data_IF_986447739476
#
_entry.id   IF_986447739476
#
_cell.length_a   1.000
_cell.length_b   1.000
_cell.length_c   1.000
_cell.angle_alpha   90.00
_cell.angle_beta   90.00
_cell.angle_gamma   90.00
#
_symmetry.space_group_name_H-M   'P 1'
#
loop_
_entity.id
_entity.type
_entity.pdbx_description
1 polymer ?
#
# COMPACT_ATOMS: atom_id res chain seq x y z
N UNK A 1 -7.39 12.30 -1.45
CA UNK A 1 -7.22 12.52 -2.65
C UNK A 1 -6.61 10.95 -3.03
N UNK A 2 -5.59 10.17 -2.77
CA UNK A 2 -5.43 8.99 -2.87
C UNK A 2 -6.26 8.09 -3.12
N UNK A 3 -7.55 7.67 -2.26
CA UNK A 3 -8.89 6.82 -2.36
C UNK A 3 -9.91 7.26 -3.21
N UNK A 4 -9.82 8.68 -4.07
CA UNK A 4 -11.07 8.76 -4.79
C UNK A 4 -10.26 8.69 -6.38
N UNK A 5 -9.33 7.72 -6.70
CA UNK A 5 -9.04 7.36 -8.04
C UNK A 5 -9.34 5.42 -8.04
N UNK A 6 -9.61 5.37 -7.45
CA UNK A 6 -10.04 3.83 -7.48
C UNK A 6 -11.24 3.33 -6.72
N UNK A 7 -11.88 2.38 -8.00
CA UNK A 7 -13.51 2.01 -7.95
C UNK A 7 -13.85 0.52 -7.29
N UNK A 8 -12.92 0.15 -6.99
CA UNK A 8 -12.87 -1.30 -6.84
C UNK A 8 -13.16 -1.31 -4.89
N UNK A 9 -13.43 -2.11 -4.24
CA UNK A 9 -13.39 -2.36 -2.70
C UNK A 9 -11.80 -2.30 -2.40
N UNK A 10 -12.18 -1.46 -1.05
CA UNK A 10 -11.24 -0.99 -0.63
C UNK A 10 -11.56 -1.23 0.72
N UNK A 11 -10.63 -1.38 1.87
CA UNK A 11 -10.85 -0.96 3.33
C UNK A 11 -10.95 0.06 3.67
N UNK A 12 -11.81 0.65 4.80
CA UNK A 12 -11.30 2.38 5.39
C UNK A 12 -9.97 2.08 5.66
N UNK A 13 -9.15 3.59 6.13
CA UNK A 13 -8.09 3.54 7.08
C UNK A 13 -8.28 2.93 8.18
N UNK A 14 -7.62 1.89 8.29
CA UNK A 14 -7.57 1.33 9.76
C UNK A 14 -6.57 1.93 10.41
N UNK A 15 -6.50 1.20 12.01
CA UNK A 15 -5.38 1.42 12.63
C UNK A 15 -5.07 0.57 13.60
N UNK A 16 -4.24 0.08 13.72
CA UNK A 16 -4.05 -1.49 14.28
C UNK A 16 -3.25 -1.26 15.40
N UNK A 17 -3.82 -1.74 16.68
CA UNK A 17 -3.43 -1.52 18.15
C UNK A 17 -2.03 -2.22 18.15
N UNK A 18 -1.60 -3.37 17.52
CA UNK A 18 -0.27 -4.33 17.82
C UNK A 18 0.69 -3.37 17.27
N UNK A 19 1.10 -2.98 16.14
CA UNK A 19 1.70 -2.61 15.51
C UNK A 19 1.53 -0.80 15.35
N UNK A 20 0.62 -0.28 16.36
CA UNK A 20 0.66 1.27 15.90
C UNK A 20 0.50 1.51 14.95
N UNK A 21 0.17 1.22 13.54
CA UNK A 21 0.50 1.56 12.27
C UNK A 21 -1.43 2.07 11.57
N UNK A 22 -0.75 2.55 10.85
CA UNK A 22 -2.14 3.13 9.94
C UNK A 22 -2.18 2.26 8.67
N UNK A 23 -3.28 1.57 7.84
CA UNK A 23 -3.22 0.88 6.55
C UNK A 23 -4.42 1.13 5.89
N UNK A 24 -4.84 1.33 4.93
CA UNK A 24 -5.44 1.35 3.60
C UNK A 24 -5.37 0.26 2.41
N UNK A 25 -6.15 -0.98 1.84
CA UNK A 25 -5.45 -1.64 1.11
C UNK A 25 -7.09 -1.69 0.05
N UNK A 26 -6.27 -1.55 -0.78
CA UNK A 26 -6.64 -1.98 -2.49
C UNK A 26 -7.24 -3.62 -2.66
N UNK A 27 -7.76 -4.20 -2.82
CA UNK A 27 -8.23 -5.07 -3.53
C UNK A 27 -8.02 -5.53 -4.93
N UNK A 28 -7.80 -6.48 -5.76
CA UNK A 28 -7.86 -6.88 -7.00
C UNK A 28 -8.87 -7.35 -7.60
N UNK A 29 -10.20 -7.79 -6.59
CA UNK A 29 -11.31 -8.56 -6.83
C UNK A 29 -11.02 -9.86 -6.99
N UNK A 30 -9.73 -10.43 -7.64
CA UNK A 30 -9.27 -11.95 -7.40
C UNK A 30 -9.03 -12.68 -5.75
N UNK A 31 -9.05 -13.74 -6.12
CA UNK A 31 -8.80 -14.58 -5.00
C UNK A 31 -6.90 -14.54 -4.79
N UNK A 32 -6.48 -14.66 -3.96
CA UNK A 32 -5.14 -14.75 -3.58
C UNK A 32 -4.74 -16.32 -3.68
N UNK A 33 -3.66 -17.44 -3.61
CA UNK A 33 -3.42 -18.07 -2.56
C UNK A 33 -3.46 -18.06 -1.08
N UNK A 34 -3.63 -19.21 -0.03
CA UNK A 34 -3.95 -19.34 1.03
C UNK A 34 -2.20 -18.63 2.01
N UNK A 35 -2.58 -17.40 2.82
CA UNK A 35 -1.81 -16.70 3.67
C UNK A 35 -0.91 -17.36 4.46
N UNK A 36 0.86 -17.70 4.42
CA UNK A 36 1.68 -18.68 4.78
C UNK A 36 1.43 -19.02 6.06
N UNK A 37 0.88 -17.50 6.99
CA UNK A 37 0.80 -17.69 8.29
C UNK A 37 2.29 -17.16 9.07
N UNK A 38 2.03 -17.72 10.36
CA UNK A 38 3.68 -17.51 11.26
C UNK A 38 3.64 -15.87 11.55
N UNK A 39 2.76 -15.26 11.74
CA UNK A 39 2.95 -14.19 12.04
C UNK A 39 3.12 -13.92 13.58
N UNK A 40 3.58 -13.22 14.21
CA UNK A 40 3.93 -13.58 15.71
C UNK A 40 2.95 -12.71 16.48
N UNK A 41 2.08 -13.44 17.11
CA UNK A 41 0.76 -13.32 17.79
C UNK A 41 -0.64 -13.33 17.45
N UNK A 42 -0.68 -13.38 15.81
CA UNK A 42 -1.38 -13.82 15.01
C UNK A 42 -2.09 -15.17 14.35
N UNK A 43 -3.00 -15.28 14.91
CA UNK A 43 -3.30 -16.81 14.26
C UNK A 43 -3.50 -17.23 12.69
N UNK A 44 -2.92 -18.22 12.18
CA UNK A 44 -3.12 -18.67 11.12
C UNK A 44 -4.32 -18.50 10.20
N UNK A 45 -5.58 -18.69 10.79
CA UNK A 45 -6.57 -18.64 10.23
C UNK A 45 -7.65 -17.11 9.99
N UNK A 46 -6.76 -16.37 10.95
CA UNK A 46 -7.03 -14.88 11.03
C UNK A 46 -6.44 -14.35 9.71
N UNK A 47 -4.92 -14.37 9.53
CA UNK A 47 -4.36 -14.50 8.53
C UNK A 47 -4.97 -14.60 7.03
N UNK A 48 -4.96 -15.83 6.93
CA UNK A 48 -5.63 -16.27 5.50
C UNK A 48 -7.41 -15.90 5.30
N UNK A 49 -7.85 -15.58 6.16
CA UNK A 49 -9.42 -15.04 5.91
C UNK A 49 -8.67 -13.32 5.58
N UNK A 50 -7.85 -12.44 6.57
CA UNK A 50 -7.54 -11.51 5.92
C UNK A 50 -6.98 -11.20 4.54
N UNK A 51 -6.32 -11.82 4.06
CA UNK A 51 -5.39 -11.90 2.80
C UNK A 51 -5.97 -13.17 2.11
N UNK A 52 -7.38 -13.31 1.94
CA UNK A 52 -7.97 -14.54 0.72
C UNK A 52 -7.96 -13.82 -0.47
N UNK A 53 -7.59 -12.55 -0.46
CA UNK A 53 -7.98 -11.45 -1.73
C UNK A 53 -6.72 -10.86 -2.22
N UNK A 54 -6.19 -11.05 -3.62
CA UNK A 54 -4.83 -10.12 -3.67
C UNK A 54 -5.07 -8.38 -3.36
N UNK A 55 -4.06 -8.53 -2.84
CA UNK A 55 -4.20 -6.64 -1.96
C UNK A 55 -2.62 -5.84 -2.19
N UNK A 56 -3.55 -4.82 -2.53
CA UNK A 56 -2.36 -3.65 -2.44
C UNK A 56 -2.17 -2.98 -0.97
N UNK A 57 -1.61 -2.94 -0.18
CA UNK A 57 -1.81 -2.32 0.75
C UNK A 57 -0.56 -0.75 0.89
N UNK A 58 -0.81 0.00 1.95
CA UNK A 58 -0.26 1.01 2.06
C UNK A 58 -0.46 1.94 3.62
N UNK A 59 0.57 2.24 3.99
CA UNK A 59 -0.22 3.05 5.88
C UNK A 59 1.11 4.12 6.44
N UNK A 60 1.13 4.07 7.48
CA UNK A 60 2.31 5.05 8.01
C UNK A 60 2.37 4.22 9.21
N UNK A 61 3.57 3.92 9.40
CA UNK A 61 3.90 3.08 11.03
C UNK A 61 5.09 4.29 11.86
N UNK A 62 4.79 4.71 12.93
CA UNK A 62 5.73 5.74 13.78
C UNK A 62 7.01 5.07 13.95
N UNK A 63 7.60 4.21 13.47
CA UNK A 63 8.70 3.19 14.17
C UNK A 63 8.88 2.36 15.57
N UNK A 64 9.64 1.89 15.83
CA UNK A 64 9.93 0.94 16.93
C UNK A 64 10.25 -0.86 17.09
N UNK A 65 10.17 -0.81 15.29
CA UNK A 65 10.28 -2.59 14.86
C UNK A 65 11.99 -2.62 14.22
N UNK A 66 11.62 -3.35 13.27
CA UNK A 66 12.89 -3.76 12.13
C UNK A 66 13.37 -2.10 11.63
N UNK A 67 12.56 -1.10 11.62
CA UNK A 67 12.90 0.33 11.24
C UNK A 67 12.63 1.49 12.75
N UNK A 68 13.71 1.92 12.97
CA UNK A 68 13.51 2.67 13.99
C UNK A 68 13.11 4.58 14.07
N UNK A 69 12.59 4.39 12.29
CA UNK A 69 12.77 5.93 12.22
C UNK A 69 10.79 5.99 11.73
N UNK A 70 9.91 6.99 11.77
CA UNK A 70 8.23 7.22 11.00
C UNK A 70 8.67 6.71 9.37
N UNK A 71 8.03 5.96 8.81
CA UNK A 71 7.75 5.90 7.80
C UNK A 71 6.32 5.38 7.04
N UNK A 72 6.26 5.84 5.67
CA UNK A 72 4.97 5.36 4.90
C UNK A 72 5.65 3.94 4.21
N UNK A 73 4.47 3.09 4.14
CA UNK A 73 4.83 1.98 3.71
C UNK A 73 4.00 1.10 2.69
N UNK A 74 4.39 0.38 2.29
CA UNK A 74 3.22 -0.64 1.08
C UNK A 74 4.11 -1.71 0.56
N UNK A 75 2.94 -2.69 0.59
CA UNK A 75 3.42 -4.38 0.40
C UNK A 75 1.92 -4.77 -0.19
N UNK A 76 2.44 -5.61 -1.37
CA UNK A 76 0.89 -6.59 -2.35
C UNK A 76 1.39 -8.21 -1.34
N UNK A 77 -0.31 -8.53 -1.42
CA UNK A 77 -0.71 -9.80 -1.60
C UNK A 77 -0.81 -10.49 -2.11
N UNK A 78 -0.66 -12.01 -2.88
CA UNK A 78 0.85 -11.95 -3.09
C UNK A 78 1.32 -10.79 -3.73
N UNK A 79 3.03 -11.51 -3.21
CA UNK A 79 3.98 -10.56 -3.79
C UNK A 79 4.15 -10.57 -5.47
N UNK A 80 3.64 -9.58 -6.23
CA UNK A 80 4.00 -10.19 -7.68
C UNK A 80 5.11 -10.33 -8.05
N UNK A 81 5.61 -10.56 -9.12
CA UNK A 81 7.22 -10.80 -9.60
C UNK A 81 7.70 -9.30 -10.31
N UNK A 82 8.53 -9.11 -9.98
CA UNK A 82 9.19 -7.16 -10.13
C UNK A 82 8.40 -5.91 -9.00
N UNK A 83 8.09 -6.32 -8.29
CA UNK A 83 6.91 -5.73 -7.59
C UNK A 83 8.22 -4.90 -6.60
N UNK A 84 9.38 -5.66 -6.31
CA UNK A 84 10.92 -5.19 -5.17
C UNK A 84 11.82 -4.14 -6.18
N UNK A 85 11.72 -4.66 -7.33
CA UNK A 85 12.67 -3.67 -8.06
C UNK A 85 11.89 -2.55 -9.36
N UNK A 86 10.51 -2.33 -8.94
CA UNK A 86 9.57 -1.32 -9.41
C UNK A 86 10.34 0.01 -9.37
N UNK A 87 10.67 0.94 -10.45
CA UNK A 87 10.70 2.15 -10.41
C UNK A 87 9.75 2.94 -9.21
N UNK A 88 10.08 3.69 -8.53
CA UNK A 88 9.57 4.48 -7.65
C UNK A 88 9.71 5.87 -7.43
N UNK A 89 8.40 6.40 -7.04
CA UNK A 89 8.76 7.75 -7.09
C UNK A 89 8.17 8.25 -5.36
N UNK A 90 8.89 9.12 -4.22
CA UNK A 90 9.80 9.65 -4.84
C UNK A 90 10.92 9.10 -4.90
N UNK A 91 12.17 9.46 -5.39
CA UNK A 91 13.72 8.94 -5.49
C UNK A 91 13.99 8.21 -3.59
N UNK A 92 13.40 8.47 -2.77
CA UNK A 92 13.85 8.33 -1.37
C UNK A 92 13.29 7.06 -0.92
N UNK A 93 11.82 6.65 -2.02
CA UNK A 93 11.70 5.55 -1.76
C UNK A 93 12.47 4.25 -1.92
N UNK A 94 12.35 3.09 -1.31
CA UNK A 94 13.32 1.95 -1.50
C UNK A 94 12.53 0.54 -1.05
N UNK A 95 12.80 -0.55 -1.37
CA UNK A 95 12.51 -1.77 -0.54
C UNK A 95 13.02 -2.14 0.04
N UNK A 96 12.36 -2.16 1.54
CA UNK A 96 13.30 -2.70 2.46
C UNK A 96 13.21 -4.67 2.73
N UNK A 97 14.61 -4.68 2.23
CA UNK A 97 14.40 -6.64 2.30
C UNK A 97 14.23 -7.05 3.71
N UNK A 98 14.67 -6.78 4.72
CA UNK A 98 14.32 -7.25 6.26
C UNK A 98 12.50 -7.14 6.38
N UNK A 99 12.02 -6.46 5.49
CA UNK A 99 10.85 -6.21 5.60
C UNK A 99 9.58 -6.88 4.94
N UNK A 100 10.27 -6.69 3.58
CA UNK A 100 9.52 -7.26 2.59
C UNK A 100 8.79 -5.80 1.89
N UNK A 101 8.61 -4.66 2.74
CA UNK A 101 8.20 -4.12 2.01
C UNK A 101 8.75 -2.64 1.58
N UNK A 102 7.96 -1.99 0.78
CA UNK A 102 8.43 -0.90 -0.23
C UNK A 102 8.34 0.48 1.11
N UNK A 103 9.20 1.19 1.51
CA UNK A 103 9.39 1.89 2.55
C UNK A 103 9.88 3.36 2.11
N UNK A 104 9.27 4.51 2.95
CA UNK A 104 9.44 5.93 2.32
C UNK A 104 9.56 6.60 3.68
N UNK A 105 10.52 7.07 3.72
CA UNK A 105 11.17 7.69 5.24
C UNK A 105 9.94 9.25 5.61
N UNK A 106 9.58 8.95 6.51
CA UNK A 106 9.02 10.54 6.82
C UNK A 106 9.66 11.80 6.97
N UNK A 107 11.02 11.39 7.33
CA UNK A 107 11.77 12.13 7.20
C UNK A 107 11.94 12.96 5.85
N UNK A 108 12.20 12.50 4.91
CA UNK A 108 12.33 12.53 2.95
C UNK A 108 10.50 13.09 3.11
N UNK A 109 9.79 13.20 3.40
CA UNK A 109 8.60 14.00 3.36
C UNK A 109 8.18 15.15 3.73
N UNK A 110 8.85 14.85 5.25
CA UNK A 110 8.37 16.20 6.20
C UNK A 110 9.23 17.03 5.16
N UNK A 111 10.82 17.26 4.77
CA UNK A 111 11.67 17.82 4.12
C UNK A 111 11.49 18.11 2.69
N UNK A 112 10.22 17.51 2.19
CA UNK A 112 10.15 17.79 0.73
C UNK A 112 9.82 19.03 0.43
N UNK A 113 10.19 19.59 -1.00
CA UNK A 113 9.44 20.53 -1.27
C UNK A 113 8.31 20.87 -1.19
N UNK A 114 7.26 19.57 -1.58
CA UNK A 114 5.88 19.70 -1.41
C UNK A 114 5.62 17.95 -1.24
N UNK A 115 5.68 18.15 0.22
CA UNK A 115 5.11 16.58 1.27
C UNK A 115 4.07 16.34 0.56
N UNK A 116 2.85 16.81 0.15
CA UNK A 116 1.73 16.06 0.02
C UNK A 116 2.11 15.20 -1.43
N UNK A 117 2.44 16.11 -2.60
CA UNK A 117 3.14 15.55 -3.86
C UNK A 117 3.90 14.23 -3.58
N UNK A 118 4.71 14.09 -2.41
CA UNK A 118 5.79 13.32 -2.05
C UNK A 118 5.38 11.90 -2.10
N UNK A 119 4.24 12.30 -0.76
CA UNK A 119 3.15 10.93 -0.36
C UNK A 119 2.39 10.28 -1.09
N UNK A 120 1.84 11.59 -2.05
CA UNK A 120 0.95 10.90 -2.88
C UNK A 120 1.50 10.22 -4.24
N UNK A 121 3.18 10.33 -4.69
CA UNK A 121 3.69 10.07 -5.88
C UNK A 121 4.21 8.54 -5.05
N UNK A 122 4.37 8.51 -3.85
CA UNK A 122 4.72 6.83 -3.06
C UNK A 122 3.34 6.35 -3.14
N UNK A 123 2.52 6.70 -2.84
CA UNK A 123 1.01 5.77 -2.80
C UNK A 123 0.44 5.22 -4.40
N UNK A 124 1.07 6.19 -5.03
CA UNK A 124 0.86 6.25 -6.82
C UNK A 124 1.66 5.21 -6.78
N UNK A 125 2.78 4.95 -6.92
CA UNK A 125 4.09 4.50 -7.73
C UNK A 125 3.76 3.11 -7.42
N UNK A 126 3.79 2.77 -6.10
CA UNK A 126 3.67 1.54 -4.75
C UNK A 126 2.73 0.81 -5.51
N UNK A 127 1.15 1.68 -5.86
CA UNK A 127 -0.09 0.83 -6.32
C UNK A 127 -0.17 0.04 -7.45
N UNK A 128 0.85 1.41 -8.47
CA UNK A 128 1.03 1.06 -10.02
C UNK A 128 1.61 0.02 -9.99
N UNK A 129 3.20 -0.07 -9.26
CA UNK A 129 3.76 -1.35 -9.24
C UNK A 129 2.97 -3.00 -8.79
N UNK A 130 2.47 -2.68 -7.38
CA UNK A 130 1.43 -3.86 -7.57
C UNK A 130 0.41 -4.44 -8.57
N UNK A 131 -0.19 -3.68 -9.66
CA UNK A 131 -1.34 -3.56 -10.14
C UNK A 131 -0.80 -4.17 -11.34
N UNK A 132 0.18 -3.26 -11.77
CA UNK A 132 0.88 -3.64 -12.82
C UNK A 132 1.80 -5.12 -13.13
N UNK A 133 2.11 -5.35 -11.99
CA UNK A 133 3.00 -6.70 -11.80
C UNK A 133 2.42 -7.68 -11.27
N UNK A 134 1.19 -7.51 -10.66
CA UNK A 134 0.20 -7.99 -10.52
C UNK A 134 -1.06 -8.28 -11.80
N UNK A 135 -0.60 -7.49 -12.99
CA UNK A 135 -1.75 -7.99 -14.00
C UNK A 135 -3.15 -7.77 -13.34
N UNK A 136 -3.63 -6.62 -12.38
CA UNK A 136 -4.84 -6.20 -12.30
C UNK A 136 -5.85 -5.67 -13.25
N UNK A 137 -6.78 -5.71 -13.48
CA UNK A 137 -7.61 -5.05 -14.38
C UNK A 137 -7.68 -3.63 -13.99
N UNK A 138 -6.73 -2.73 -14.47
CA UNK A 138 -6.97 -1.42 -13.59
C UNK A 138 -7.88 -0.62 -14.65
N UNK A 139 -8.32 -0.54 -15.95
CA UNK A 139 -9.53 -0.09 -16.70
C UNK A 139 -10.76 -0.06 -15.58
N UNK A 140 -10.99 -1.33 -14.76
CA UNK A 140 -12.54 -1.36 -14.02
C UNK A 140 -11.97 -1.17 -12.88
N UNK A 141 -10.68 -1.06 -12.14
CA UNK A 141 -10.59 -0.43 -10.61
C UNK A 141 -10.12 1.15 -10.73
N UNK A 142 -9.80 1.25 -11.61
CA UNK A 142 -9.35 3.14 -11.41
C UNK A 142 -9.96 4.30 -12.38
N UNK A 143 -10.15 5.37 -12.08
CA UNK A 143 -10.38 6.33 -12.74
C UNK A 143 -9.76 7.91 -12.18
N UNK A 144 -10.02 8.68 -13.01
CA UNK A 144 -9.18 10.07 -12.52
C UNK A 144 -9.18 10.64 -10.96
N UNK A 145 -8.55 11.17 -10.52
CA UNK A 145 -8.99 11.18 -9.25
C UNK A 145 -9.70 12.94 -9.22
N UNK A 146 -10.84 12.35 -8.26
CA UNK A 146 -11.40 13.30 -7.95
C UNK A 146 -11.14 14.45 -7.19
N UNK A 147 -11.65 15.48 -7.80
CA UNK A 147 -11.68 17.20 -7.15
C UNK A 147 -12.26 17.26 -6.25
N UNK A 148 -11.97 17.70 -5.18
CA UNK A 148 -12.80 18.05 -3.77
C UNK A 148 -14.02 19.33 -4.42
N UNK A 149 -15.30 18.85 -4.09
CA UNK A 149 -16.42 19.82 -4.47
C UNK A 149 -16.80 19.70 -6.04
N UNK A 150 -16.30 18.38 -7.14
CA UNK A 150 -16.64 18.15 -8.08
C UNK A 150 -17.07 16.94 -8.40
N UNK A 151 -18.30 16.19 -8.57
CA UNK A 151 -18.26 15.20 -9.38
C UNK A 151 -17.79 14.76 -10.32
N UNK A 152 -17.76 13.35 -10.42
CA UNK A 152 -16.92 12.98 -11.65
C UNK A 152 -17.85 12.86 -12.65
N UNK A 153 -17.63 13.06 -13.95
CA UNK A 153 -18.45 13.30 -15.08
C UNK A 153 -19.24 11.61 -15.18
N UNK A 154 -20.20 11.22 -15.65
CA UNK A 154 -20.56 10.18 -16.10
C UNK A 154 -20.31 9.69 -17.26
#
# INVERSE_FOLDING_TARGET
VFRTGFLGKSSPVHFFWGSFDLAVTRFSGRPAPPHPGGVPHLPDSVAREAYSHEVSSAGFWPGGGLIDYPAFYSYAYPEPKGFRTAALAPPAALFHEGLGELILPYEAVRTAPDPDSALLDFLRSTYAAAADAGGWDRRALECDFGRPGVPRPC
#
